data_IF_182976221851
#
_entry.id   IF_182976221851
#
_cell.length_a   1.000
_cell.length_b   1.000
_cell.length_c   1.000
_cell.angle_alpha   90.00
_cell.angle_beta   90.00
_cell.angle_gamma   90.00
#
_symmetry.space_group_name_H-M   'P 1'
#
loop_
_entity.id
_entity.type
_entity.pdbx_description
1 polymer ?
#
# COMPACT_ATOMS: atom_id res chain seq x y z
N UNK A 1 68.18 -15.42 0.96
CA UNK A 1 67.18 -16.26 1.74
C UNK A 1 66.49 -15.12 2.37
N UNK A 2 65.43 -14.50 0.78
CA UNK A 2 64.88 -13.50 1.65
C UNK A 2 63.72 -13.35 -0.27
N UNK A 3 62.62 -14.34 0.37
CA UNK A 3 61.75 -14.61 -0.76
C UNK A 3 60.15 -14.43 0.06
N UNK A 4 60.14 -14.67 1.00
CA UNK A 4 59.06 -15.45 1.82
C UNK A 4 57.79 -14.00 3.14
N UNK A 5 58.75 -12.53 2.70
CA UNK A 5 57.87 -11.73 3.07
C UNK A 5 56.76 -10.86 2.59
N UNK A 6 56.93 -10.91 1.36
CA UNK A 6 56.23 -10.27 0.47
C UNK A 6 54.61 -10.69 0.21
N UNK A 7 54.32 -12.14 0.32
CA UNK A 7 52.85 -12.91 0.11
C UNK A 7 52.29 -12.29 1.13
N UNK A 8 52.00 -12.72 2.42
CA UNK A 8 50.79 -12.31 3.66
C UNK A 8 50.49 -11.36 3.77
N UNK A 9 50.82 -9.99 2.91
CA UNK A 9 50.19 -8.74 3.38
C UNK A 9 49.08 -8.08 2.09
N UNK A 10 48.53 -9.21 0.81
CA UNK A 10 47.86 -8.63 -0.27
C UNK A 10 46.51 -9.37 -0.08
N UNK A 11 46.21 -10.79 1.25
CA UNK A 11 45.16 -11.16 0.73
C UNK A 11 44.05 -11.03 1.10
N UNK A 12 44.91 -10.31 2.87
CA UNK A 12 43.85 -9.84 3.75
C UNK A 12 43.41 -8.09 3.56
N UNK A 13 43.43 -7.42 2.36
CA UNK A 13 43.02 -6.09 2.29
C UNK A 13 41.50 -6.69 1.50
N UNK A 14 41.21 -7.47 0.79
CA UNK A 14 40.87 -7.66 -0.38
C UNK A 14 38.99 -8.25 0.19
N UNK A 15 39.03 -8.54 1.07
CA UNK A 15 38.49 -9.92 1.60
C UNK A 15 37.29 -8.93 2.85
N UNK A 16 37.43 -7.97 2.96
CA UNK A 16 37.13 -6.88 4.48
C UNK A 16 36.12 -5.97 3.91
N UNK A 17 35.94 -6.02 2.64
CA UNK A 17 35.18 -4.67 1.80
C UNK A 17 34.01 -5.59 1.21
N UNK A 18 33.78 -6.78 1.48
CA UNK A 18 31.98 -7.46 1.12
C UNK A 18 31.29 -7.17 2.53
N UNK A 19 30.69 -6.07 2.23
CA UNK A 19 29.08 -6.13 2.56
C UNK A 19 28.91 -5.41 3.87
N UNK A 20 29.17 -5.15 4.55
CA UNK A 20 28.51 -4.05 5.45
C UNK A 20 27.80 -2.96 4.88
N UNK A 21 26.47 -3.78 4.29
CA UNK A 21 25.26 -3.08 3.65
C UNK A 21 24.85 -2.29 4.64
N UNK A 22 25.33 -1.21 5.05
CA UNK A 22 24.26 -0.75 6.50
C UNK A 22 22.77 -1.10 6.38
N UNK A 23 22.22 -1.59 6.92
CA UNK A 23 20.43 -1.91 7.24
C UNK A 23 20.04 -0.62 7.05
N UNK A 24 19.18 -0.49 5.63
CA UNK A 24 18.66 0.41 4.99
C UNK A 24 17.05 0.70 6.46
N UNK A 25 17.57 2.09 6.72
CA UNK A 25 16.69 2.70 7.70
C UNK A 25 15.67 2.58 7.49
N UNK A 26 14.52 2.34 8.83
CA UNK A 26 13.21 2.39 8.46
C UNK A 26 12.59 3.44 7.79
N UNK A 27 13.14 4.62 8.27
CA UNK A 27 12.97 5.70 7.59
C UNK A 27 12.91 5.99 6.15
N UNK A 28 13.90 4.94 5.63
CA UNK A 28 14.37 5.33 3.81
C UNK A 28 13.27 4.49 3.35
N UNK A 29 13.30 3.71 3.92
CA UNK A 29 12.29 2.01 3.51
C UNK A 29 10.37 3.03 3.38
N UNK A 30 9.89 3.36 4.56
CA UNK A 30 8.73 4.01 5.02
C UNK A 30 8.65 5.02 3.66
N UNK A 31 9.92 6.13 3.84
CA UNK A 31 9.81 6.98 2.39
C UNK A 31 9.31 6.49 1.35
N UNK A 32 10.44 5.66 0.67
CA UNK A 32 10.21 5.35 -0.57
C UNK A 32 9.16 4.32 -0.42
N UNK A 33 8.15 3.54 0.12
CA UNK A 33 6.71 2.85 -0.19
C UNK A 33 5.74 4.01 -0.09
N UNK A 34 5.86 5.19 0.61
CA UNK A 34 5.20 6.77 0.77
C UNK A 34 5.21 6.93 -0.96
N UNK A 35 6.04 7.18 -0.78
CA UNK A 35 6.43 8.31 -2.22
C UNK A 35 5.83 6.93 -3.37
N UNK A 36 6.18 5.86 -3.01
CA UNK A 36 5.90 4.85 -4.47
C UNK A 36 4.30 4.85 -4.23
N UNK A 37 3.98 4.65 -3.43
CA UNK A 37 1.76 4.76 -3.22
C UNK A 37 1.05 6.02 -3.85
N UNK A 38 2.08 6.89 -3.14
CA UNK A 38 1.67 8.15 -4.06
C UNK A 38 1.77 8.01 -5.53
N UNK A 39 2.74 7.92 -5.95
CA UNK A 39 2.71 8.05 -7.39
C UNK A 39 1.87 6.43 -8.43
N UNK A 40 2.09 5.58 -7.43
CA UNK A 40 0.88 4.42 -8.01
C UNK A 40 -0.26 5.13 -8.02
N UNK A 41 -0.57 5.78 -7.38
CA UNK A 41 -2.08 6.16 -7.05
C UNK A 41 -2.43 7.31 -7.74
N UNK A 42 -1.72 7.64 -8.34
CA UNK A 42 -1.98 8.78 -9.10
C UNK A 42 -2.04 8.16 -10.59
N UNK A 43 -1.30 7.22 -11.31
CA UNK A 43 -1.12 6.41 -12.59
C UNK A 43 -2.57 5.61 -12.33
N UNK A 44 -3.17 5.19 -11.03
CA UNK A 44 -4.29 4.70 -11.38
C UNK A 44 -5.28 5.21 -11.02
N UNK A 45 -5.58 6.31 -10.48
CA UNK A 45 -6.43 7.45 -11.09
C UNK A 45 -6.69 7.58 -12.21
N UNK A 46 -5.52 8.59 -12.98
CA UNK A 46 -5.41 8.75 -13.84
C UNK A 46 -5.68 7.78 -15.45
N UNK A 47 -6.24 6.39 -14.88
CA UNK A 47 -6.77 5.43 -15.83
C UNK A 47 -5.16 4.98 -16.45
N UNK A 48 -3.64 5.35 -15.82
CA UNK A 48 -2.38 4.81 -16.57
C UNK A 48 -1.68 6.33 -17.45
N UNK A 49 -3.21 7.26 -17.70
CA UNK A 49 -2.38 7.81 -18.73
C UNK A 49 -1.48 9.26 -18.01
N UNK A 50 -0.56 9.12 -18.43
CA UNK A 50 0.99 10.59 -18.54
C UNK A 50 0.05 11.95 -18.12
N UNK A 51 -0.54 12.53 -19.28
CA UNK A 51 -1.18 13.36 -19.13
C UNK A 51 -2.14 14.12 -18.31
N UNK A 52 -2.90 12.94 -17.94
CA UNK A 52 -4.31 13.16 -17.25
C UNK A 52 -3.15 13.06 -15.35
N UNK A 53 -2.66 12.23 -15.37
CA UNK A 53 -1.82 12.11 -13.91
C UNK A 53 -0.98 13.27 -13.67
N UNK A 54 -0.38 14.32 -14.66
CA UNK A 54 0.22 15.33 -14.69
C UNK A 54 -1.05 16.16 -14.26
N UNK A 55 -1.85 16.32 -14.67
CA UNK A 55 -3.23 17.39 -14.61
C UNK A 55 -3.44 17.49 -13.42
N UNK A 56 -4.11 16.14 -12.77
CA UNK A 56 -4.12 15.89 -11.63
C UNK A 56 -3.00 16.63 -10.38
N UNK A 57 -1.84 15.91 -10.76
CA UNK A 57 -0.73 16.51 -10.19
C UNK A 57 -0.79 17.65 -9.57
N UNK A 58 -1.07 18.45 -10.46
CA UNK A 58 -0.97 20.14 -10.14
C UNK A 58 -2.32 20.60 -9.24
N UNK A 59 -3.76 19.70 -9.01
CA UNK A 59 -4.57 20.29 -8.53
C UNK A 59 -4.48 19.33 -7.06
N UNK A 60 -3.49 18.23 -6.49
CA UNK A 60 -3.16 17.47 -5.47
C UNK A 60 -2.15 18.58 -4.70
N UNK A 61 -2.74 18.82 -3.34
CA UNK A 61 -1.82 19.62 -2.33
C UNK A 61 -1.48 18.51 -1.50
N UNK A 62 -0.03 18.57 -1.09
CA UNK A 62 0.28 17.45 -0.06
C UNK A 62 -0.22 16.81 1.44
N UNK A 63 -0.91 18.53 1.41
CA UNK A 63 -1.92 18.09 2.59
C UNK A 63 -3.59 16.98 2.34
N UNK A 64 -3.57 16.79 1.16
CA UNK A 64 -4.40 15.76 0.65
C UNK A 64 -4.08 14.45 0.57
N UNK A 65 -3.14 13.89 1.07
CA UNK A 65 -2.07 12.77 0.71
C UNK A 65 -2.77 11.69 2.30
N UNK A 66 -3.46 12.40 3.35
CA UNK A 66 -3.69 11.44 4.24
C UNK A 66 -5.39 10.97 3.76
N UNK A 67 -6.01 12.04 3.50
CA UNK A 67 -7.20 11.99 2.64
C UNK A 67 -7.30 10.72 1.43
N UNK A 68 -6.31 11.08 0.18
CA UNK A 68 -6.16 10.05 -0.83
C UNK A 68 -5.67 8.42 0.09
N UNK A 69 -4.86 8.18 1.50
CA UNK A 69 -4.77 7.29 1.89
C UNK A 69 -6.20 6.26 2.11
N UNK A 70 -6.81 7.01 3.04
CA UNK A 70 -8.42 6.75 3.64
C UNK A 70 -9.43 6.38 2.68
N UNK A 71 -9.14 7.52 1.64
CA UNK A 71 -10.85 7.26 0.90
C UNK A 71 -10.08 5.76 -0.26
N UNK A 72 -8.81 5.76 -0.62
CA UNK A 72 -8.18 4.58 -1.37
C UNK A 72 -8.58 3.24 -1.06
N UNK A 73 -8.40 3.46 0.92
CA UNK A 73 -9.05 2.06 1.24
C UNK A 73 -10.42 1.47 1.54
N UNK A 74 -11.50 3.20 1.70
CA UNK A 74 -12.69 3.00 1.56
C UNK A 74 -13.61 2.64 0.15
N UNK A 75 -12.54 3.37 -0.30
CA UNK A 75 -13.10 2.74 -2.05
C UNK A 75 -13.08 1.45 -2.55
N UNK A 76 -11.82 1.08 -2.58
CA UNK A 76 -11.02 -0.10 -2.44
C UNK A 76 -12.00 -1.73 -1.28
N UNK A 77 -12.41 -1.24 -0.55
CA UNK A 77 -12.80 -2.43 0.29
C UNK A 77 -12.77 -3.76 0.06
N UNK A 78 -13.44 -3.80 -1.11
CA UNK A 78 -12.75 -5.23 -1.13
C UNK A 78 -11.60 -5.97 -1.61
N UNK A 79 -10.62 -4.93 -1.77
CA UNK A 79 -9.25 -5.56 -2.44
C UNK A 79 -8.43 -5.42 -1.03
N UNK A 80 -9.11 -4.26 -0.19
CA UNK A 80 -8.46 -4.23 1.29
C UNK A 80 -8.76 -4.98 1.69
N UNK A 81 -10.43 -5.79 1.85
CA UNK A 81 -10.80 -6.99 2.67
C UNK A 81 -9.82 -8.55 2.44
N UNK A 82 -9.25 -8.45 1.04
CA UNK A 82 -8.64 -9.72 0.56
C UNK A 82 -7.29 -9.65 1.15
N UNK A 83 -6.51 -8.27 0.61
CA UNK A 83 -5.16 -8.15 1.33
C UNK A 83 -5.31 -8.31 3.37
N UNK A 84 -6.23 -7.70 3.69
CA UNK A 84 -6.42 -8.27 4.94
C UNK A 84 -6.39 -9.47 5.09
N UNK A 85 -7.24 -9.90 4.78
CA UNK A 85 -7.60 -11.29 4.56
C UNK A 85 -6.03 -12.53 4.84
N UNK A 86 -5.26 -12.43 3.72
CA UNK A 86 -3.60 -12.65 3.56
C UNK A 86 -2.08 -12.18 4.71
N UNK A 87 -2.82 -10.90 4.80
CA UNK A 87 -1.60 -9.93 5.62
C UNK A 87 -1.78 -10.37 7.23
N UNK A 88 -2.95 -10.11 7.46
CA UNK A 88 -3.02 -9.87 8.84
C UNK A 88 -3.14 -11.06 9.94
N UNK A 89 -3.29 -12.35 9.12
CA UNK A 89 -3.01 -13.62 9.36
C UNK A 89 -1.28 -13.75 9.32
N UNK A 90 -0.95 -13.22 8.42
CA UNK A 90 1.36 -13.41 8.63
C UNK A 90 1.46 -12.54 9.72
N UNK A 91 1.25 -10.98 9.92
CA UNK A 91 1.40 -10.16 10.82
C UNK A 91 1.36 -10.62 11.89
N UNK A 92 -0.13 -11.45 12.33
CA UNK A 92 -0.45 -12.38 13.74
C UNK A 92 1.28 -13.05 14.13
N UNK A 93 1.12 -13.92 13.29
CA UNK A 93 2.28 -15.45 12.84
C UNK A 93 3.46 -14.22 12.83
N UNK A 94 4.36 -13.75 12.41
CA UNK A 94 5.15 -13.24 12.52
C UNK A 94 5.58 -12.20 14.29
N UNK A 95 4.20 -11.75 14.81
CA UNK A 95 4.29 -11.45 16.05
C UNK A 95 4.62 -12.44 17.00
N UNK A 96 3.87 -13.50 16.99
CA UNK A 96 4.00 -14.21 18.03
C UNK A 96 5.19 -15.80 17.83
N UNK A 97 5.49 -15.60 16.42
CA UNK A 97 6.76 -16.87 16.28
C UNK A 97 8.08 -15.96 15.87
N UNK A 98 7.66 -14.50 15.72
CA UNK A 98 9.10 -13.85 15.50
C UNK A 98 10.18 -13.10 16.37
N UNK A 99 11.25 -12.88 15.69
CA UNK A 99 12.36 -12.30 16.91
C UNK A 99 12.02 -10.83 17.71
N UNK A 100 12.36 -10.87 18.58
CA UNK A 100 11.48 -9.82 19.65
C UNK A 100 12.34 -8.49 19.34
N UNK A 101 13.33 -7.74 18.67
CA UNK A 101 14.04 -6.91 18.03
C UNK A 101 12.76 -6.04 17.19
N UNK A 102 12.09 -6.71 16.34
CA UNK A 102 10.59 -6.20 15.67
C UNK A 102 9.40 -5.60 16.45
N UNK A 103 9.51 -6.39 17.79
CA UNK A 103 7.71 -6.31 18.33
C UNK A 103 7.21 -5.08 18.45
N UNK A 104 7.58 -3.53 18.33
CA UNK A 104 6.84 -2.74 18.42
C UNK A 104 6.06 -2.20 16.98
N UNK A 105 6.89 -2.17 16.03
CA UNK A 105 6.37 -2.34 15.17
C UNK A 105 5.36 -3.18 14.20
N UNK A 106 5.64 -4.62 14.30
CA UNK A 106 4.81 -5.85 14.21
C UNK A 106 3.73 -5.70 14.93
N UNK A 107 3.57 -5.05 16.49
CA UNK A 107 2.45 -4.92 17.16
C UNK A 107 1.54 -3.57 17.00
N UNK A 108 2.37 -2.27 16.10
CA UNK A 108 1.50 -1.26 15.68
C UNK A 108 0.80 -2.12 14.30
N UNK A 109 1.59 -2.26 14.11
CA UNK A 109 0.81 -2.97 12.09
C UNK A 109 -0.56 -4.02 12.48
N UNK A 110 -0.01 -5.14 13.91
CA UNK A 110 -1.48 -5.53 14.02
C UNK A 110 -2.68 -4.84 14.62
N UNK A 111 -2.20 -3.91 15.31
CA UNK A 111 -3.47 -3.00 15.92
C UNK A 111 -4.24 -2.50 14.87
N UNK A 112 -3.13 -1.52 13.94
CA UNK A 112 -3.89 -1.01 12.85
C UNK A 112 -4.66 -2.12 11.84
N UNK A 113 -3.65 -3.14 11.53
CA UNK A 113 -4.33 -4.20 10.79
C UNK A 113 -6.26 -4.97 11.54
N UNK A 114 -6.13 -4.93 13.24
CA UNK A 114 -6.87 -5.19 13.91
C UNK A 114 -7.99 -4.14 13.45
N UNK A 115 -7.98 -2.77 13.52
CA UNK A 115 -8.83 -1.64 13.33
C UNK A 115 -9.69 -1.80 12.41
N UNK A 116 -8.45 -2.22 11.18
CA UNK A 116 -9.38 -2.22 10.15
C UNK A 116 -9.96 -3.08 9.87
N UNK A 117 -10.02 -4.42 10.28
CA UNK A 117 -10.32 -5.77 9.87
C UNK A 117 -12.12 -5.35 10.54
N UNK A 118 -11.83 -4.88 11.65
CA UNK A 118 -13.26 -4.34 12.74
C UNK A 118 -13.87 -3.36 11.89
N UNK A 119 -13.44 -2.57 11.63
CA UNK A 119 -14.11 -1.22 10.79
C UNK A 119 -14.94 -1.90 9.23
N UNK A 120 -14.04 -2.40 8.76
CA UNK A 120 -14.80 -3.35 7.75
C UNK A 120 -15.66 -4.22 7.81
N UNK A 121 -15.62 -5.11 8.83
CA UNK A 121 -16.07 -5.73 9.07
C UNK A 121 -17.91 -5.68 9.83
N UNK A 122 -17.30 -4.79 10.49
CA UNK A 122 -18.90 -3.88 10.95
C UNK A 122 -19.68 -2.64 9.85
N UNK A 123 -18.64 -1.86 9.27
CA UNK A 123 -19.20 -0.83 8.20
C UNK A 123 -19.95 -1.71 6.82
N UNK A 124 -19.58 -2.67 6.63
CA UNK A 124 -20.03 -3.57 5.53
C UNK A 124 -20.36 -4.84 5.49
N UNK A 125 -20.58 -4.90 7.06
CA UNK A 125 -21.49 -6.52 7.55
C UNK A 125 -20.62 -7.62 6.61
N UNK A 126 -18.83 -7.52 6.42
CA UNK A 126 -18.75 -9.01 6.31
C UNK A 126 -18.26 -9.42 7.79
N UNK A 127 -18.96 -10.37 8.45
CA UNK A 127 -18.82 -11.20 9.37
C UNK A 127 -17.72 -12.44 8.75
N UNK A 128 -17.79 -12.94 7.33
CA UNK A 128 -16.98 -13.89 6.95
C UNK A 128 -15.49 -13.40 6.77
N UNK A 129 -15.17 -12.49 6.62
CA UNK A 129 -13.58 -11.79 6.74
C UNK A 129 -12.70 -12.38 8.30
N UNK A 130 -13.21 -12.13 9.43
CA UNK A 130 -12.28 -12.31 10.77
C UNK A 130 -12.90 -14.01 10.75
N UNK A 131 -13.66 -14.67 10.01
CA UNK A 131 -13.54 -16.22 10.15
C UNK A 131 -12.67 -16.55 8.92
N UNK A 132 -12.56 -16.06 7.93
CA UNK A 132 -12.07 -16.66 6.84
C UNK A 132 -10.07 -16.52 6.97
N UNK A 133 -9.73 -15.07 7.57
CA UNK A 133 -8.82 -14.86 8.34
C UNK A 133 -7.70 -15.67 9.55
N UNK A 134 -9.31 -15.80 10.32
CA UNK A 134 -8.73 -16.92 11.45
C UNK A 134 -8.56 -18.40 10.99
N UNK A 135 -9.44 -19.17 10.02
CA UNK A 135 -9.06 -19.90 8.75
C UNK A 135 -7.19 -20.26 7.70
N UNK A 136 -7.37 -18.97 7.39
CA UNK A 136 -5.77 -18.15 6.93
C UNK A 136 -4.72 -18.65 7.68
N UNK A 137 -4.85 -18.31 9.25
CA UNK A 137 -3.80 -18.17 10.20
C UNK A 137 -3.94 -19.70 10.34
N UNK A 138 -4.55 -20.62 10.57
CA UNK A 138 -4.99 -21.93 10.89
C UNK A 138 -4.39 -22.91 9.95
N UNK A 139 -4.58 -22.48 8.43
CA UNK A 139 -3.75 -23.08 7.68
C UNK A 139 -1.65 -22.86 7.76
N UNK A 140 -1.44 -21.36 7.81
CA UNK A 140 -0.17 -21.21 8.75
C UNK A 140 0.29 -21.63 9.62
N UNK A 141 -0.56 -22.13 10.84
CA UNK A 141 -0.02 -22.84 12.05
C UNK A 141 0.07 -24.36 11.45
N UNK A 142 -0.71 -24.82 10.83
CA UNK A 142 -0.95 -26.27 10.19
C UNK A 142 0.70 -26.47 9.20
N UNK A 143 0.84 -25.72 8.32
CA UNK A 143 2.25 -25.81 7.87
C UNK A 143 3.53 -25.75 8.74
N UNK A 144 3.22 -25.16 9.54
CA UNK A 144 4.37 -25.18 11.03
C UNK A 144 4.43 -26.25 12.15
N UNK A 145 3.20 -26.85 11.99
CA UNK A 145 3.45 -28.41 12.88
C UNK A 145 3.51 -29.47 12.34
N UNK A 146 2.82 -29.39 10.99
CA UNK A 146 3.07 -30.57 10.08
C UNK A 146 5.03 -30.42 9.49
N UNK A 147 4.83 -32.07 10.16
CA UNK A 147 6.35 -32.23 9.35
C UNK A 147 6.07 -32.15 7.77
N UNK A 148 6.51 -31.08 7.11
CA UNK A 148 6.27 -30.88 5.96
C UNK A 148 8.13 -30.56 5.02
N UNK A 149 7.93 -31.20 3.84
CA UNK A 149 9.59 -31.13 3.47
C UNK A 149 10.22 -29.97 3.49
N UNK A 150 11.17 -30.05 3.69
CA UNK A 150 12.14 -28.40 4.63
C UNK A 150 12.24 -27.22 2.87
N UNK A 151 11.11 -27.47 2.31
CA UNK A 151 10.82 -26.51 0.75
C UNK A 151 10.36 -25.58 1.64
N UNK A 152 8.83 -26.55 1.79
CA UNK A 152 7.77 -25.01 2.23
C UNK A 152 7.88 -24.35 3.47
N UNK A 153 8.55 -24.87 4.32
CA UNK A 153 8.89 -24.85 5.72
C UNK A 153 9.75 -23.65 5.49
N UNK A 154 11.11 -23.75 4.99
CA UNK A 154 12.12 -23.00 4.32
C UNK A 154 11.07 -21.21 3.58
N UNK A 155 10.45 -22.00 2.57
CA UNK A 155 10.13 -20.73 1.94
C UNK A 155 8.67 -19.61 3.00
N UNK A 156 8.09 -20.56 3.47
CA UNK A 156 7.24 -19.57 5.08
C UNK A 156 8.34 -19.01 5.83
N UNK A 157 9.19 -19.49 6.62
CA UNK A 157 10.44 -18.64 6.97
C UNK A 157 10.51 -17.36 6.55
N UNK A 158 11.05 -17.59 5.37
CA UNK A 158 12.13 -16.52 4.38
C UNK A 158 10.23 -15.60 4.39
N UNK A 159 9.35 -15.70 3.75
CA UNK A 159 8.34 -14.92 3.72
C UNK A 159 7.75 -13.99 5.60
N UNK A 160 7.50 -14.85 6.18
CA UNK A 160 7.73 -14.34 7.68
C UNK A 160 9.14 -13.33 7.79
N UNK A 161 10.35 -13.33 7.68
CA UNK A 161 11.61 -13.05 7.70
C UNK A 161 11.22 -11.73 6.59
N UNK A 162 10.61 -11.53 5.91
CA UNK A 162 10.43 -10.37 4.75
C UNK A 162 8.67 -9.66 5.07
N UNK A 163 8.53 -10.36 6.16
CA UNK A 163 6.97 -9.40 6.46
C UNK A 163 6.98 -7.77 6.25
N UNK A 164 7.89 -7.22 6.57
CA UNK A 164 7.80 -5.89 6.10
C UNK A 164 7.98 -5.37 4.27
N UNK A 165 8.43 -6.40 3.25
CA UNK A 165 8.18 -6.14 2.38
C UNK A 165 6.65 -6.80 1.58
N UNK A 166 6.24 -7.89 2.26
CA UNK A 166 4.91 -8.36 2.02
C UNK A 166 4.07 -7.10 2.45
N UNK A 167 4.07 -6.47 3.60
CA UNK A 167 3.33 -5.21 3.57
C UNK A 167 3.65 -4.06 2.99
N UNK A 168 4.64 -3.67 2.06
CA UNK A 168 4.91 -2.85 1.45
C UNK A 168 4.28 -3.01 0.10
N UNK A 169 4.67 -4.11 -0.52
CA UNK A 169 4.04 -4.64 -1.90
C UNK A 169 2.40 -4.95 -1.39
N UNK A 170 1.82 -4.95 -0.68
CA UNK A 170 0.30 -5.36 -0.47
C UNK A 170 -0.43 -3.89 -0.33
N UNK A 171 0.78 -2.55 0.18
CA UNK A 171 0.09 -1.49 0.11
C UNK A 171 0.52 -0.69 -1.37
N UNK A 172 1.53 -1.36 -1.93
CA UNK A 172 1.28 -0.95 -3.22
C UNK A 172 0.46 -1.43 -4.48
N UNK A 173 0.50 -3.00 -4.14
CA UNK A 173 -0.60 -3.38 -5.15
C UNK A 173 -2.30 -2.46 -4.57
N UNK A 174 -2.33 -2.33 -3.51
CA UNK A 174 -3.54 -1.95 -3.38
C UNK A 174 -3.52 -0.38 -4.17
N UNK A 175 -2.77 0.17 -4.00
CA UNK A 175 -2.42 2.08 -4.63
C UNK A 175 -2.74 1.69 -6.31
N UNK A 176 -1.89 0.40 -6.46
CA UNK A 176 -1.79 -0.22 -8.20
C UNK A 176 -3.34 0.21 -8.61
N UNK A 177 -3.94 -1.01 -7.68
CA UNK A 177 -5.31 -1.81 -8.94
C UNK A 177 -6.85 -0.73 -8.23
N UNK A 178 -6.33 -0.01 -7.18
CA UNK A 178 -8.00 0.66 -6.73
C UNK A 178 -7.50 2.10 -7.92
N UNK A 179 -8.72 2.06 -9.09
CA UNK A 179 -8.56 3.31 -9.90
C UNK A 179 -9.43 4.34 -9.14
N UNK A 180 -10.88 4.03 -8.58
CA UNK A 180 -11.57 4.61 -8.00
C UNK A 180 -10.79 5.76 -7.44
N UNK A 181 -11.06 7.04 -7.38
CA UNK A 181 -10.53 8.24 -7.00
C UNK A 181 -11.04 8.31 -5.49
N UNK A 182 -10.43 9.20 -4.29
CA UNK A 182 -11.07 9.28 -2.72
C UNK A 182 -11.76 10.08 -2.61
N UNK A 183 -11.85 10.81 -3.84
CA UNK A 183 -13.12 12.18 -3.62
C UNK A 183 -14.39 11.34 -3.90
N UNK A 184 -15.60 11.94 -3.16
CA UNK A 184 -17.04 11.54 -3.67
C UNK A 184 -17.63 11.54 -4.95
N UNK A 185 -17.97 10.73 -5.43
CA UNK A 185 -18.59 10.43 -7.06
C UNK A 185 -19.61 11.88 -6.90
N UNK A 186 -20.17 12.61 -7.97
CA UNK A 186 -21.36 13.71 -7.75
C UNK A 186 -21.13 13.83 -8.80
N UNK A 187 -22.77 14.20 -9.16
CA UNK A 187 -23.66 14.25 -10.38
C UNK A 187 -23.91 16.28 -10.47
N UNK A 188 -22.84 16.50 -11.67
CA UNK A 188 -22.98 18.10 -11.55
C UNK A 188 -24.36 18.54 -12.61
N UNK A 189 -25.20 19.04 -12.54
CA UNK A 189 -26.06 19.52 -13.36
C UNK A 189 -25.64 20.95 -14.16
N UNK A 190 -25.23 20.64 -15.12
CA UNK A 190 -24.95 22.19 -15.83
C UNK A 190 -25.77 22.33 -16.81
N UNK A 191 -25.87 24.15 -17.02
CA UNK A 191 -26.76 24.14 -18.43
C UNK A 191 -26.53 23.73 -19.27
N UNK A 192 -25.51 22.99 -19.50
CA UNK A 192 -25.29 22.56 -21.09
C UNK A 192 -25.27 20.90 -21.45
N UNK A 193 -25.47 20.23 -20.01
CA UNK A 193 -25.79 18.60 -19.61
C UNK A 193 -25.44 18.58 -18.29
N UNK A 194 -25.73 17.13 -18.00
CA UNK A 194 -25.18 16.60 -16.92
C UNK A 194 -24.16 15.96 -16.98
N UNK A 195 -22.74 16.53 -16.34
CA UNK A 195 -21.41 15.73 -16.31
C UNK A 195 -21.42 14.29 -14.51
N UNK A 196 -21.19 13.34 -15.19
CA UNK A 196 -21.18 12.49 -13.86
C UNK A 196 -19.66 12.41 -13.56
N UNK A 197 -18.84 12.63 -12.45
CA UNK A 197 -17.45 12.19 -11.72
C UNK A 197 -17.07 13.13 -10.59
N UNK A 198 -16.24 12.78 -10.78
CA UNK A 198 -15.19 12.84 -8.86
C UNK A 198 -14.73 15.01 -8.84
N UNK A 199 -14.77 15.02 -8.40
CA UNK A 199 -14.74 16.81 -8.42
C UNK A 199 -12.94 16.70 -7.73
N UNK A 200 -12.42 16.64 -7.78
CA UNK A 200 -11.18 17.04 -7.70
C UNK A 200 -10.49 18.44 -6.38
N UNK A 201 -10.79 19.16 -7.43
CA UNK A 201 -10.60 20.35 -6.47
C UNK A 201 -11.90 21.30 -7.45
N UNK A 202 -12.10 22.58 -5.50
CA UNK A 202 -13.31 23.79 -6.77
C UNK A 202 -12.24 24.70 -6.47
N UNK A 203 -11.88 25.65 -7.15
CA UNK A 203 -10.70 26.62 -7.47
C UNK A 203 -12.60 28.10 -7.19
N UNK A 204 -12.10 29.07 -7.23
CA UNK A 204 -12.45 30.13 -7.44
C UNK A 204 -12.92 30.29 -8.97
N UNK A 205 -14.21 29.89 -9.41
CA UNK A 205 -14.42 30.35 -11.08
C UNK A 205 -14.74 29.47 -11.59
N UNK A 206 -14.40 27.96 -11.24
CA UNK A 206 -14.19 26.57 -12.25
C UNK A 206 -13.94 25.59 -10.99
N UNK A 207 -14.49 24.47 -11.52
CA UNK A 207 -14.36 22.77 -10.58
C UNK A 207 -13.78 21.79 -11.35
N UNK A 208 -12.53 21.37 -10.94
CA UNK A 208 -11.53 20.45 -11.61
C UNK A 208 -12.57 18.95 -11.08
N UNK A 209 -12.81 18.59 -12.42
CA UNK A 209 -13.80 16.83 -12.57
C UNK A 209 -12.88 15.73 -13.41
N UNK A 210 -13.04 14.90 -12.40
CA UNK A 210 -12.55 13.36 -12.94
C UNK A 210 -13.89 12.58 -13.67
N UNK A 211 -13.52 12.43 -14.81
CA UNK A 211 -15.06 11.45 -15.69
C UNK A 211 -15.00 10.37 -15.12
N UNK A 212 -15.68 9.62 -15.01
CA UNK A 212 -15.61 7.52 -14.97
C UNK A 212 -14.61 6.88 -16.01
N UNK A 213 -14.37 8.20 -17.29
CA UNK A 213 -13.46 7.84 -18.39
C UNK A 213 -12.24 7.85 -18.10
N UNK A 214 -11.77 8.41 -16.51
CA UNK A 214 -10.60 9.31 -16.39
C UNK A 214 -10.29 10.66 -17.30
N UNK A 215 -11.03 11.38 -17.63
CA UNK A 215 -11.09 12.34 -18.80
C UNK A 215 -11.20 13.45 -17.40
N UNK A 216 -9.71 14.65 -17.57
CA UNK A 216 -10.33 15.55 -16.57
C UNK A 216 -10.51 16.84 -17.63
N UNK A 217 -11.73 16.99 -16.70
CA UNK A 217 -12.83 18.13 -17.28
C UNK A 217 -12.51 19.49 -16.13
N UNK A 218 -12.41 20.40 -16.72
CA UNK A 218 -12.60 21.80 -16.29
C UNK A 218 -13.82 22.50 -16.76
N UNK A 219 -14.50 22.38 -15.09
CA UNK A 219 -16.42 22.93 -15.65
C UNK A 219 -16.25 24.66 -14.90
N UNK A 220 -16.99 25.08 -15.62
CA UNK A 220 -16.42 26.70 -15.00
C UNK A 220 -18.14 27.10 -13.61
N UNK A 221 -17.73 27.12 -12.65
CA UNK A 221 -18.74 27.39 -11.68
C UNK A 221 -19.69 28.08 -11.96
N UNK A 222 -19.83 29.09 -12.88
CA UNK A 222 -21.18 29.95 -13.54
C UNK A 222 -22.25 29.42 -14.26
N UNK A 223 -21.67 27.89 -14.62
CA UNK A 223 -22.40 26.86 -15.33
C UNK A 223 -23.35 26.22 -14.72
N UNK A 224 -23.01 25.49 -13.33
CA UNK A 224 -23.57 24.57 -12.23
C UNK A 224 -24.52 24.92 -12.20
N UNK A 225 -25.85 24.22 -11.94
CA UNK A 225 -27.20 24.78 -11.74
C UNK A 225 -27.39 23.99 -10.38
N UNK A 226 -26.66 22.74 -9.81
CA UNK A 226 -26.82 21.84 -8.78
C UNK A 226 -25.76 21.29 -8.71
N UNK A 227 -25.60 20.46 -7.33
CA UNK A 227 -24.60 19.32 -7.39
C UNK A 227 -25.36 18.15 -6.30
N UNK A 228 -25.18 16.99 -6.26
CA UNK A 228 -25.64 16.30 -5.40
C UNK A 228 -24.19 15.00 -5.12
#
# INVERSE_FOLDING_TARGET
>A
MTDDETRANTGDAASKDESKRKPVSAAVLLSALGIGFIVLRMFAVSGYDWETAFLVSTTLSLDDGLALVFGSLMSGYLLTAFLLMLVLPMIFAAYLWGQRRHRPVVMLLLVLGLVALFALAFSFGFWWLPVASAGVFGVYALIRILPSPNSVRRGFMAVLANMRWVVGIAVLLLAALVGTPWVPHEVIETKTGTVNGYVLSVDSGFLNVLTDEHEFLIVLSSTVLSRT
#
